data_IF_434780541418
#
_entry.id   IF_434780541418
#
_cell.length_a   1.000
_cell.length_b   1.000
_cell.length_c   1.000
_cell.angle_alpha   90.00
_cell.angle_beta   90.00
_cell.angle_gamma   90.00
#
_symmetry.space_group_name_H-M   'P 1'
#
loop_
_entity.id
_entity.type
_entity.pdbx_description
1 polymer ?
#
# COMPACT_ATOMS: atom_id res chain seq x y z
N UNK A 1 23.90 -50.67 33.28
CA UNK A 1 23.22 -49.99 34.13
C UNK A 1 23.93 -47.99 32.79
N UNK A 2 22.76 -47.83 32.37
CA UNK A 2 22.97 -46.33 31.64
C UNK A 2 23.19 -45.29 32.38
N UNK A 3 23.79 -44.50 33.02
CA UNK A 3 23.43 -43.32 33.51
C UNK A 3 23.78 -42.26 32.70
N UNK A 4 22.31 -41.84 32.66
CA UNK A 4 21.76 -40.48 32.33
C UNK A 4 22.10 -39.50 33.19
N UNK A 5 23.17 -38.66 32.99
CA UNK A 5 23.31 -38.16 33.50
C UNK A 5 22.84 -36.84 32.87
N UNK A 6 21.67 -35.99 33.78
CA UNK A 6 20.76 -34.79 32.94
C UNK A 6 21.94 -33.84 33.27
N UNK A 7 22.47 -32.62 31.99
CA UNK A 7 23.20 -31.25 31.56
C UNK A 7 23.27 -30.32 32.92
N UNK A 8 23.63 -29.94 33.62
CA UNK A 8 23.45 -29.35 35.04
C UNK A 8 23.15 -27.90 34.68
N UNK A 9 21.50 -27.42 34.30
CA UNK A 9 21.35 -26.47 33.86
C UNK A 9 22.45 -25.19 34.65
N UNK A 10 23.11 -24.39 33.94
CA UNK A 10 24.24 -23.77 34.45
C UNK A 10 22.97 -22.71 34.57
N UNK A 11 22.77 -21.64 35.80
CA UNK A 11 21.95 -21.19 36.38
C UNK A 11 22.39 -19.59 35.83
N UNK A 12 24.16 -19.66 35.53
CA UNK A 12 24.51 -18.27 34.36
C UNK A 12 23.77 -17.89 33.49
N UNK A 13 23.84 -18.92 32.33
CA UNK A 13 23.01 -19.15 31.73
C UNK A 13 21.94 -18.45 31.19
N UNK A 14 20.88 -19.36 32.08
CA UNK A 14 19.42 -19.27 32.24
C UNK A 14 18.79 -17.70 32.45
N UNK A 15 19.80 -17.25 33.55
CA UNK A 15 19.62 -15.68 33.86
C UNK A 15 20.22 -15.16 32.83
N UNK A 16 20.94 -14.85 31.68
CA UNK A 16 21.60 -14.03 30.65
C UNK A 16 20.39 -14.61 29.02
N UNK A 17 19.84 -15.49 29.22
CA UNK A 17 19.25 -16.14 28.43
C UNK A 17 17.86 -15.04 28.72
N UNK A 18 17.21 -14.95 29.70
CA UNK A 18 16.15 -14.32 30.13
C UNK A 18 16.41 -12.77 30.07
N UNK A 19 17.48 -12.29 30.68
CA UNK A 19 17.68 -10.99 30.48
C UNK A 19 17.59 -10.55 28.58
N UNK A 20 18.19 -11.61 28.09
CA UNK A 20 17.94 -10.72 25.98
C UNK A 20 16.95 -10.79 25.81
N UNK A 21 15.87 -12.32 26.70
CA UNK A 21 14.49 -12.01 25.80
C UNK A 21 13.38 -10.65 26.51
N UNK A 22 13.97 -10.31 27.55
CA UNK A 22 13.78 -9.00 28.48
C UNK A 22 13.49 -7.71 27.42
N UNK A 23 14.86 -7.92 26.59
CA UNK A 23 15.50 -6.52 26.18
C UNK A 23 14.90 -6.64 24.41
N UNK A 24 13.93 -7.81 24.02
CA UNK A 24 13.96 -7.89 22.80
C UNK A 24 12.40 -7.51 22.45
N UNK A 25 11.90 -7.68 24.06
CA UNK A 25 10.22 -7.54 23.89
C UNK A 25 10.41 -6.38 24.38
N UNK A 26 11.12 -5.44 25.26
CA UNK A 26 10.90 -3.91 25.12
C UNK A 26 11.54 -3.20 24.10
N UNK A 27 12.29 -3.68 22.99
CA UNK A 27 12.65 -3.50 21.79
C UNK A 27 11.42 -3.57 20.97
N UNK A 28 11.12 -4.27 20.88
CA UNK A 28 9.38 -4.62 20.03
C UNK A 28 8.13 -3.47 20.38
N UNK A 29 7.94 -3.52 21.54
CA UNK A 29 7.01 -2.90 22.03
C UNK A 29 7.17 -1.39 21.99
N UNK A 30 8.44 -0.86 21.86
CA UNK A 30 9.22 0.58 21.63
C UNK A 30 8.96 0.71 19.94
N UNK A 31 9.12 0.21 19.17
CA UNK A 31 8.99 0.05 17.63
C UNK A 31 7.92 0.06 17.33
N UNK A 32 6.66 -0.75 17.60
CA UNK A 32 4.92 -0.58 17.49
C UNK A 32 4.38 0.92 18.10
N UNK A 33 4.93 1.45 19.06
CA UNK A 33 4.47 2.45 19.61
C UNK A 33 4.94 3.79 18.78
N UNK A 34 6.18 3.50 18.46
CA UNK A 34 6.68 4.47 17.64
C UNK A 34 6.01 4.68 16.02
N UNK A 35 5.61 3.32 15.50
CA UNK A 35 5.12 3.22 14.55
C UNK A 35 3.64 3.61 14.53
N UNK A 36 3.09 3.66 15.53
CA UNK A 36 1.39 3.71 15.67
C UNK A 36 1.71 5.55 15.90
N UNK A 37 2.55 5.70 16.61
CA UNK A 37 2.62 7.85 17.21
C UNK A 37 3.13 7.85 15.62
N UNK A 38 4.10 7.78 15.13
CA UNK A 38 3.97 8.21 13.64
C UNK A 38 2.70 8.42 12.64
N UNK A 39 2.21 7.36 12.76
CA UNK A 39 1.49 7.17 11.82
C UNK A 39 -0.25 8.40 12.51
N UNK A 40 -0.72 8.72 13.54
CA UNK A 40 -1.08 9.66 13.78
C UNK A 40 -0.99 10.95 13.46
N UNK A 41 0.67 11.17 13.75
CA UNK A 41 0.62 12.89 13.77
C UNK A 41 1.81 13.15 12.20
N UNK A 42 1.15 12.19 11.30
CA UNK A 42 1.88 12.63 9.44
C UNK A 42 0.23 13.33 9.45
N UNK A 43 0.65 14.90 9.08
CA UNK A 43 -0.10 16.65 8.95
C UNK A 43 -0.53 15.28 7.91
N UNK A 44 -2.08 15.30 8.12
CA UNK A 44 -2.98 15.45 6.75
C UNK A 44 -2.69 16.73 5.97
N UNK A 45 -2.21 16.44 4.74
CA UNK A 45 -2.32 17.85 3.85
C UNK A 45 -3.50 18.55 4.07
N UNK A 46 -3.83 19.97 4.64
CA UNK A 46 -5.00 20.71 4.87
C UNK A 46 -5.24 21.37 3.43
N UNK A 47 -6.19 20.20 2.07
CA UNK A 47 -6.76 20.49 1.55
C UNK A 47 -7.77 21.44 1.82
N UNK A 48 -7.84 22.65 1.66
CA UNK A 48 -8.51 24.11 1.51
C UNK A 48 -10.02 23.69 0.47
N UNK A 49 -11.14 23.37 1.17
CA UNK A 49 -11.76 22.81 0.42
C UNK A 49 -12.49 23.95 -0.13
N UNK A 50 -12.08 24.15 -1.20
CA UNK A 50 -12.75 25.45 -2.09
C UNK A 50 -13.42 24.71 -3.10
N UNK A 51 -14.85 24.34 -2.61
CA UNK A 51 -15.92 23.65 -3.66
C UNK A 51 -16.25 24.78 -4.67
N UNK A 52 -15.74 25.10 -5.65
CA UNK A 52 -16.64 25.50 -6.73
C UNK A 52 -17.15 24.30 -7.48
N UNK A 53 -18.33 23.92 -6.99
CA UNK A 53 -19.14 23.12 -7.83
C UNK A 53 -18.86 23.64 -9.58
N UNK A 54 -18.33 23.01 -10.09
CA UNK A 54 -18.89 23.08 -11.79
C UNK A 54 -18.75 21.77 -12.19
N UNK A 55 -20.43 21.28 -12.71
CA UNK A 55 -20.54 20.17 -13.76
C UNK A 55 -19.13 20.17 -14.58
N UNK A 56 -19.14 18.72 -15.26
CA UNK A 56 -18.55 18.33 -16.62
C UNK A 56 -16.85 18.61 -16.70
N UNK A 57 -16.97 17.65 -17.15
CA UNK A 57 -15.17 17.09 -17.91
C UNK A 57 -14.65 15.97 -16.51
N UNK A 58 -13.62 14.70 -17.38
CA UNK A 58 -12.85 14.48 -17.21
C UNK A 58 -11.61 14.92 -17.04
N UNK A 59 -11.08 16.20 -16.35
CA UNK A 59 -10.26 16.88 -15.84
C UNK A 59 -9.26 15.76 -15.23
N UNK A 60 -8.39 15.15 -16.11
CA UNK A 60 -7.35 14.80 -15.67
C UNK A 60 -6.85 15.86 -15.16
N UNK A 61 -6.36 15.68 -13.50
CA UNK A 61 -4.93 16.65 -12.95
C UNK A 61 -3.69 16.76 -13.29
N UNK A 62 -3.31 15.86 -14.77
CA UNK A 62 -2.55 16.29 -15.48
C UNK A 62 -2.78 16.50 -16.91
N UNK A 63 -1.76 16.66 -17.42
CA UNK A 63 -1.79 17.05 -18.90
C UNK A 63 -0.89 16.12 -19.85
N UNK A 64 0.00 15.59 -19.47
CA UNK A 64 1.36 15.37 -19.92
C UNK A 64 1.74 13.98 -19.30
N UNK A 65 2.42 13.32 -19.96
CA UNK A 65 2.90 12.03 -19.34
C UNK A 65 3.53 11.94 -18.23
N UNK A 66 4.66 12.81 -18.44
CA UNK A 66 5.31 12.75 -17.32
C UNK A 66 4.66 13.65 -16.01
N UNK A 67 3.79 14.61 -16.25
CA UNK A 67 3.12 15.24 -14.98
C UNK A 67 2.23 14.35 -13.90
N UNK A 68 1.82 12.79 -15.13
CA UNK A 68 1.39 11.59 -14.44
C UNK A 68 2.25 11.36 -13.65
N UNK A 69 3.46 10.70 -14.00
CA UNK A 69 4.69 10.47 -13.35
C UNK A 69 4.87 10.98 -11.72
N UNK A 70 5.18 12.50 -12.01
CA UNK A 70 5.44 12.98 -11.09
C UNK A 70 4.42 13.04 -10.13
N UNK A 71 3.00 13.01 -10.40
CA UNK A 71 2.09 12.65 -9.31
C UNK A 71 1.81 11.56 -9.03
N UNK A 72 2.20 10.16 -9.54
CA UNK A 72 2.31 9.35 -9.60
C UNK A 72 3.26 8.57 -8.66
N UNK A 73 4.35 9.30 -8.30
CA UNK A 73 5.60 9.12 -7.44
C UNK A 73 4.77 9.67 -5.88
N UNK A 74 3.64 9.85 -5.78
CA UNK A 74 3.13 10.26 -4.11
C UNK A 74 2.26 9.21 -3.83
N UNK A 75 1.75 8.12 -5.09
CA UNK A 75 0.99 7.03 -4.51
C UNK A 75 1.54 5.94 -3.54
N UNK A 76 1.18 5.83 -2.54
CA UNK A 76 1.85 5.13 -1.70
C UNK A 76 0.81 3.46 -1.57
N UNK A 77 1.84 2.44 -1.62
CA UNK A 77 0.63 1.59 -0.75
C UNK A 77 -0.28 1.59 0.50
N UNK A 78 -1.87 0.87 0.84
CA UNK A 78 -2.18 1.21 1.69
C UNK A 78 -2.86 2.50 1.24
N UNK A 79 -2.54 3.22 0.25
CA UNK A 79 -3.07 4.52 0.77
C UNK A 79 -4.93 3.92 0.00
N UNK A 80 -5.93 4.99 0.38
CA UNK A 80 -7.61 4.46 -0.34
C UNK A 80 -7.53 5.15 -1.78
N UNK A 81 -8.72 4.57 -2.20
CA UNK A 81 -8.31 4.23 -3.84
C UNK A 81 -9.35 5.86 -4.14
N UNK A 82 -9.92 6.73 -3.17
CA UNK A 82 -10.01 7.96 -3.40
C UNK A 82 -9.21 9.05 -3.66
N UNK A 83 -8.46 8.65 -2.28
CA UNK A 83 -7.04 9.71 -2.34
C UNK A 83 -6.81 9.60 -3.68
N UNK A 84 -6.35 8.34 -3.97
CA UNK A 84 -5.39 8.19 -5.04
C UNK A 84 -6.20 9.05 -6.57
N UNK A 85 -7.42 9.02 -6.66
CA UNK A 85 -8.28 9.50 -7.87
C UNK A 85 -8.21 10.62 -7.15
N UNK A 86 -7.88 11.51 -6.46
CA UNK A 86 -8.00 13.00 -6.27
C UNK A 86 -6.31 13.12 -6.23
N UNK A 87 -5.09 12.89 -6.11
CA UNK A 87 -3.87 12.51 -6.61
C UNK A 87 -4.08 13.00 -8.66
N UNK A 88 -4.28 11.63 -9.03
CA UNK A 88 -3.62 11.28 -10.23
C UNK A 88 -5.07 11.64 -11.28
N UNK A 89 -5.99 11.69 -10.49
CA UNK A 89 -7.59 11.24 -11.74
C UNK A 89 -8.02 9.88 -11.28
N UNK A 90 -9.33 9.82 -11.94
CA UNK A 90 -9.79 8.77 -12.29
C UNK A 90 -9.26 7.62 -13.43
N UNK A 91 -9.06 6.90 -12.78
CA UNK A 91 -8.65 5.45 -14.09
C UNK A 91 -9.87 5.64 -15.38
N UNK A 92 -8.70 5.62 -16.39
CA UNK A 92 -9.68 5.38 -18.15
C UNK A 92 -10.25 3.78 -18.06
N UNK A 93 -10.07 2.94 -16.88
CA UNK A 93 -10.71 1.35 -16.64
C UNK A 93 -10.01 1.08 -15.89
N UNK A 94 -11.67 0.20 -15.14
CA UNK A 94 -11.14 -0.71 -13.85
C UNK A 94 -11.82 -2.30 -14.32
N UNK A 95 -11.02 -3.18 -13.94
CA UNK A 95 -11.48 -4.82 -14.20
C UNK A 95 -12.51 -4.80 -12.95
N UNK A 96 -12.89 -5.58 -13.50
CA UNK A 96 -14.17 -6.80 -12.74
C UNK A 96 -13.53 -6.73 -11.38
N UNK A 97 -14.70 -6.12 -9.87
CA UNK A 97 -14.00 -6.73 -8.91
C UNK A 97 -14.26 -8.08 -8.43
N UNK A 98 -12.92 -8.76 -7.72
CA UNK A 98 -12.63 -10.27 -7.72
C UNK A 98 -12.77 -10.71 -6.59
N UNK A 99 -13.43 -11.28 -5.81
CA UNK A 99 -13.86 -11.51 -4.36
C UNK A 99 -13.24 -12.73 -4.24
N UNK A 100 -12.06 -13.21 -3.71
CA UNK A 100 -11.35 -14.29 -2.97
C UNK A 100 -11.91 -14.09 -1.75
N UNK A 101 -13.47 -14.78 -0.95
CA UNK A 101 -14.02 -15.28 0.06
C UNK A 101 -13.47 -14.13 0.94
N UNK A 102 -12.46 -13.39 1.85
CA UNK A 102 -12.25 -12.10 2.49
C UNK A 102 -11.96 -10.81 1.55
N UNK A 103 -11.36 -11.28 0.49
CA UNK A 103 -10.45 -9.96 -0.18
C UNK A 103 -11.15 -9.54 -1.30
N UNK A 104 -11.47 -8.06 -1.68
CA UNK A 104 -12.06 -7.73 -2.35
C UNK A 104 -11.03 -7.39 -3.70
N UNK A 105 -10.39 -7.67 -4.74
CA UNK A 105 -9.77 -7.41 -5.56
C UNK A 105 -10.26 -6.49 -6.75
N UNK A 106 -9.33 -5.63 -7.23
CA UNK A 106 -9.92 -4.36 -8.37
C UNK A 106 -8.67 -3.89 -8.74
N UNK A 107 -8.16 -4.37 -10.09
CA UNK A 107 -7.41 -3.60 -11.10
C UNK A 107 -8.09 -2.38 -12.16
N UNK A 108 -7.02 -1.63 -11.76
CA UNK A 108 -7.47 -0.18 -12.52
C UNK A 108 -6.40 0.35 -13.37
N UNK A 109 -6.83 0.93 -14.48
CA UNK A 109 -5.80 1.34 -15.76
C UNK A 109 -5.76 2.76 -15.63
N UNK A 110 -4.40 3.31 -16.39
CA UNK A 110 -4.43 4.52 -16.86
C UNK A 110 -3.76 4.61 -18.52
N UNK A 111 -4.59 5.05 -19.03
CA UNK A 111 -4.08 5.39 -20.18
C UNK A 111 -3.35 6.29 -20.59
N UNK A 112 -1.82 5.88 -20.71
CA UNK A 112 -0.66 7.31 -21.13
C UNK A 112 -0.52 7.99 -22.63
N UNK A 113 -1.77 7.05 -23.37
CA UNK A 113 -1.45 7.34 -24.48
C UNK A 113 -0.92 6.60 -25.37
N UNK A 114 0.17 5.20 -24.76
CA UNK A 114 0.78 4.52 -26.10
C UNK A 114 -0.19 3.11 -26.05
N UNK A 115 -0.76 2.79 -27.22
CA UNK A 115 -1.73 1.34 -27.25
C UNK A 115 -1.08 0.14 -26.89
N UNK A 116 0.07 0.19 -26.43
CA UNK A 116 0.98 -1.26 -26.12
C UNK A 116 1.44 -0.62 -24.88
N UNK A 117 1.40 0.04 -23.73
CA UNK A 117 1.42 0.03 -22.56
C UNK A 117 0.53 0.63 -21.43
N UNK A 118 0.32 0.62 -20.29
CA UNK A 118 -0.86 1.29 -20.10
C UNK A 118 0.16 1.26 -18.30
N UNK A 119 -0.45 2.02 -17.42
CA UNK A 119 -0.23 2.33 -15.82
C UNK A 119 -1.31 1.67 -14.98
N UNK A 120 -0.98 0.63 -14.08
CA UNK A 120 -1.80 0.18 -13.63
C UNK A 120 -2.04 0.02 -11.87
N UNK A 121 -2.72 0.39 -11.36
CA UNK A 121 -3.09 0.14 -9.81
C UNK A 121 -3.98 -1.15 -9.52
N UNK A 122 -3.44 -1.84 -8.47
CA UNK A 122 -4.24 -3.21 -8.03
C UNK A 122 -4.80 -2.50 -6.51
N UNK A 123 -5.82 -2.42 -6.24
CA UNK A 123 -6.72 -2.05 -4.87
C UNK A 123 -7.17 -3.28 -4.39
N UNK A 124 -6.61 -3.44 -3.19
CA UNK A 124 -7.45 -4.55 -2.29
C UNK A 124 -8.41 -3.73 -1.15
N UNK A 125 -9.58 -4.25 -0.75
CA UNK A 125 -9.90 -4.06 -0.26
C UNK A 125 -10.78 -2.21 -0.36
N UNK A 126 -10.18 -1.64 -1.26
CA UNK A 126 -9.93 -0.51 -1.69
C UNK A 126 -9.12 0.82 -1.11
N UNK A 127 -8.14 0.22 -0.94
CA UNK A 127 -6.33 -0.31 -0.92
C UNK A 127 -5.50 0.26 -1.85
N UNK A 128 -4.56 0.83 -2.16
CA UNK A 128 -3.12 0.45 -3.08
C UNK A 128 -2.55 -0.92 -2.22
N UNK A 129 -2.66 -1.94 -3.27
CA UNK A 129 -1.66 -3.08 -3.03
C UNK A 129 -0.91 -2.97 -4.03
N UNK A 130 -0.63 -3.11 -5.04
CA UNK A 130 0.55 -3.21 -5.93
C UNK A 130 0.16 -1.83 -7.08
N UNK A 131 1.60 -1.39 -7.98
CA UNK A 131 1.55 -0.77 -9.21
C UNK A 131 2.19 -1.15 -9.87
N UNK A 132 2.00 -0.95 -10.87
CA UNK A 132 2.70 -1.80 -12.20
C UNK A 132 2.63 -1.21 -13.30
N UNK A 133 3.59 -1.08 -14.20
CA UNK A 133 3.42 -0.73 -15.79
C UNK A 133 3.33 -1.78 -16.63
N UNK A 134 2.35 -2.10 -17.67
CA UNK A 134 1.96 -3.05 -17.68
C UNK A 134 1.96 -2.88 -19.61
N UNK A 135 2.74 -3.75 -20.20
CA UNK A 135 2.83 -3.81 -21.95
C UNK A 135 1.40 -4.97 -22.19
N UNK A 136 0.66 -4.06 -22.88
CA UNK A 136 -0.48 -4.82 -23.38
C UNK A 136 -1.84 -3.36 -23.55
N UNK A 137 -2.50 -3.92 -24.15
CA UNK A 137 -3.55 -3.04 -24.00
C UNK A 137 -4.47 -2.72 -22.82
N UNK A 138 -4.82 -1.57 -22.52
CA UNK A 138 -6.05 -1.49 -21.32
C UNK A 138 -7.19 -2.38 -21.54
N UNK A 139 -7.65 -2.69 -22.74
CA UNK A 139 -8.50 -3.39 -23.07
C UNK A 139 -9.06 -4.95 -22.00
N UNK A 140 -7.78 -5.01 -21.86
CA UNK A 140 -7.53 -6.28 -21.46
C UNK A 140 -8.19 -6.29 -20.35
N UNK A 141 -8.26 -5.57 -19.17
CA UNK A 141 -8.54 -5.19 -17.85
C UNK A 141 -9.59 -5.98 -17.47
N UNK A 142 -10.69 -5.94 -18.58
CA UNK A 142 -11.70 -6.49 -19.07
C UNK A 142 -12.16 -7.99 -19.14
N UNK A 143 -11.11 -8.90 -19.77
CA UNK A 143 -10.79 -10.30 -19.88
C UNK A 143 -10.48 -11.30 -18.99
N UNK A 144 -10.05 -10.57 -17.98
CA UNK A 144 -9.70 -11.39 -16.72
C UNK A 144 -10.87 -11.41 -15.22
#
# INVERSE_FOLDING_TARGET
>A
MVNNGYPYKDKKLIKLVAIVLVCVAICFTAGIVTILYLRQHTPRPNISSDINTSSDTNSRPWSTKDEFYEKMSDVQIGMDKDIVEELIGKPDLCGRKIYDGKYELQRCGYDLGDPKAYQEIIYMNGTVWGIASVVGSINQLNSL
#
